data_IF_641014562945
#
_entry.id   IF_641014562945
#
_cell.length_a   1.000
_cell.length_b   1.000
_cell.length_c   1.000
_cell.angle_alpha   90.00
_cell.angle_beta   90.00
_cell.angle_gamma   90.00
#
_symmetry.space_group_name_H-M   'P 1'
#
loop_
_entity.id
_entity.type
_entity.pdbx_description
1 polymer ?
#
# COMPACT_ATOMS: atom_id res chain seq x y z
N UNK A 1 -13.93 12.02 7.95
CA UNK A 1 -13.82 11.43 6.98
C UNK A 1 -14.92 10.51 6.30
N UNK A 2 -15.12 10.36 5.12
CA UNK A 2 -16.20 9.92 4.32
C UNK A 2 -16.21 8.28 4.32
N UNK A 3 -16.83 7.60 4.03
CA UNK A 3 -16.57 6.34 4.09
C UNK A 3 -16.11 5.76 3.14
N UNK A 4 -15.95 6.50 1.78
CA UNK A 4 -14.64 5.89 0.96
C UNK A 4 -13.33 6.49 1.26
N UNK A 5 -13.00 7.64 1.99
CA UNK A 5 -11.79 7.69 2.32
C UNK A 5 -11.33 7.29 3.14
N UNK A 6 -12.11 6.33 4.25
CA UNK A 6 -11.89 5.43 5.70
C UNK A 6 -11.46 3.93 4.58
N UNK A 7 -11.66 3.73 3.48
CA UNK A 7 -12.00 2.26 2.58
C UNK A 7 -10.79 2.41 2.11
N UNK A 8 -10.18 3.35 1.00
CA UNK A 8 -8.98 3.75 0.60
C UNK A 8 -7.94 3.55 1.17
N UNK A 9 -7.76 4.48 2.71
CA UNK A 9 -6.72 4.37 3.94
C UNK A 9 -6.92 2.92 3.79
N UNK A 10 -7.31 2.47 4.47
CA UNK A 10 -7.49 0.76 5.10
C UNK A 10 -6.86 -0.24 4.01
N UNK A 11 -7.56 -0.20 2.81
CA UNK A 11 -7.18 -1.65 2.12
C UNK A 11 -5.89 -0.76 0.89
N UNK A 12 -6.06 0.41 0.83
CA UNK A 12 -4.57 0.98 -0.37
C UNK A 12 -3.35 0.80 1.21
N UNK A 13 -3.45 1.13 2.14
CA UNK A 13 -2.68 1.54 3.22
C UNK A 13 -1.93 -0.12 3.68
N UNK A 14 -2.91 -1.13 3.97
CA UNK A 14 -2.70 -2.08 4.10
C UNK A 14 -1.65 -2.98 2.86
N UNK A 15 -2.19 -2.44 1.49
CA UNK A 15 -1.55 -3.06 0.36
C UNK A 15 -0.19 -2.67 0.60
N UNK A 16 -0.16 -0.83 0.65
CA UNK A 16 1.50 -0.48 1.00
C UNK A 16 2.34 -0.70 1.66
N UNK A 17 1.39 -0.89 2.73
CA UNK A 17 2.54 -1.53 3.97
C UNK A 17 3.06 -2.91 3.86
N UNK A 18 1.79 -3.72 3.49
CA UNK A 18 2.93 -4.85 2.47
C UNK A 18 3.75 -5.18 1.36
N UNK A 19 3.35 -4.23 0.41
CA UNK A 19 4.35 -4.32 -0.29
C UNK A 19 5.68 -3.90 0.48
N UNK A 20 5.98 -2.57 1.05
CA UNK A 20 7.01 -2.26 1.91
C UNK A 20 7.39 -3.27 2.51
N UNK A 21 7.07 -4.45 3.25
CA UNK A 21 7.96 -5.70 4.19
C UNK A 21 8.06 -6.72 3.27
N UNK A 22 7.40 -7.02 2.00
CA UNK A 22 7.88 -8.08 1.04
C UNK A 22 9.23 -7.69 0.26
N UNK A 23 8.87 -5.99 -0.20
CA UNK A 23 10.35 -5.25 -0.63
C UNK A 23 11.83 -5.82 0.12
N UNK A 24 11.44 -5.86 1.28
CA UNK A 24 12.41 -6.19 2.39
C UNK A 24 12.55 -7.65 2.59
N UNK A 25 11.99 -8.19 2.42
CA UNK A 25 12.21 -9.70 2.70
C UNK A 25 12.72 -10.66 1.47
N UNK A 26 12.26 -9.64 0.25
CA UNK A 26 13.10 -10.06 -1.07
C UNK A 26 14.47 -10.05 -0.74
N UNK A 27 14.87 -8.56 -0.52
CA UNK A 27 16.44 -8.06 -0.78
C UNK A 27 17.32 -8.40 0.36
N UNK A 28 16.90 -9.36 1.40
CA UNK A 28 17.23 -9.60 3.14
C UNK A 28 18.42 -10.14 2.43
N UNK A 29 18.50 -11.38 1.68
CA UNK A 29 19.68 -11.73 1.30
C UNK A 29 20.76 -10.92 0.52
N UNK A 30 20.61 -10.20 0.22
CA UNK A 30 21.65 -9.19 -0.56
C UNK A 30 22.13 -7.86 0.18
N UNK A 31 21.06 -7.34 1.14
CA UNK A 31 21.46 -6.22 1.91
C UNK A 31 20.47 -6.74 3.53
N UNK A 32 21.50 -6.44 4.76
CA UNK A 32 21.29 -6.28 5.51
C UNK A 32 19.66 -5.98 5.94
N UNK A 33 18.97 -5.85 6.77
CA UNK A 33 17.59 -5.08 7.49
C UNK A 33 18.05 -3.58 7.47
N UNK A 34 19.31 -3.70 8.87
CA UNK A 34 19.53 -2.62 9.14
C UNK A 34 19.83 -1.43 8.17
N UNK A 35 20.59 -1.83 7.07
CA UNK A 35 21.52 -1.10 6.03
C UNK A 35 19.87 -0.96 5.51
N UNK A 36 19.29 -1.30 5.06
CA UNK A 36 17.96 -1.10 4.39
C UNK A 36 17.10 0.07 4.87
N UNK A 37 16.49 -0.53 5.86
CA UNK A 37 15.95 0.64 6.26
C UNK A 37 16.79 2.15 6.70
N UNK A 38 17.82 2.20 6.85
CA UNK A 38 19.15 3.49 6.88
C UNK A 38 18.90 4.35 5.61
N UNK A 39 18.67 3.58 4.44
CA UNK A 39 18.47 4.43 3.43
C UNK A 39 16.94 5.00 2.93
N UNK A 40 17.48 6.55 2.70
CA UNK A 40 16.35 7.30 2.53
C UNK A 40 15.61 6.80 0.89
N UNK A 41 16.40 6.25 0.38
CA UNK A 41 15.32 5.07 -1.21
C UNK A 41 14.25 4.16 -0.67
N UNK A 42 14.71 3.53 1.04
CA UNK A 42 13.51 2.88 1.31
C UNK A 42 12.31 3.62 1.74
N UNK A 43 12.55 4.49 2.40
CA UNK A 43 11.32 5.34 2.86
C UNK A 43 10.32 5.93 1.20
N UNK A 44 11.47 6.92 0.07
CA UNK A 44 10.72 6.89 -0.67
C UNK A 44 10.22 5.65 -1.67
N UNK A 45 10.16 4.74 -1.36
CA UNK A 45 9.95 3.34 -2.34
C UNK A 45 8.62 3.11 -1.27
N UNK A 46 8.59 2.75 0.54
CA UNK A 46 7.39 2.99 1.20
C UNK A 46 6.57 3.60 0.91
N UNK A 47 6.71 5.58 1.02
CA UNK A 47 6.12 6.16 0.22
C UNK A 47 5.25 6.03 -0.82
N UNK A 48 5.73 5.56 -1.73
CA UNK A 48 5.50 5.45 -3.08
C UNK A 48 4.33 4.32 -3.24
N UNK A 49 4.80 3.39 -2.57
CA UNK A 49 3.79 2.34 -2.64
C UNK A 49 2.56 2.43 -1.50
N UNK A 50 2.80 2.97 -0.62
CA UNK A 50 0.90 3.38 0.57
C UNK A 50 0.65 4.24 -0.26
N UNK A 51 1.20 5.59 -1.09
CA UNK A 51 0.72 6.31 -2.22
C UNK A 51 -0.18 5.78 -3.21
N UNK A 52 0.57 4.77 -3.77
CA UNK A 52 -0.26 3.83 -5.15
C UNK A 52 -1.56 3.02 -4.26
N UNK A 53 -1.44 2.29 -3.35
CA UNK A 53 -1.92 1.33 -2.58
C UNK A 53 -3.60 2.63 -2.31
N UNK A 54 -3.47 3.62 -1.79
CA UNK A 54 -4.15 4.25 -1.94
C UNK A 54 -5.12 5.12 -3.03
N UNK A 55 -4.40 5.55 -3.69
CA UNK A 55 -4.76 6.39 -4.48
C UNK A 55 -5.08 5.19 -5.88
N UNK A 56 -4.81 4.34 -6.03
CA UNK A 56 -5.39 3.42 -6.96
C UNK A 56 -5.82 2.47 -6.39
N UNK A 57 -5.06 1.27 -6.21
CA UNK A 57 -5.79 0.03 -5.47
C UNK A 57 -7.09 0.62 -4.58
N UNK A 58 -7.33 1.40 -3.52
CA UNK A 58 -8.09 1.65 -2.82
C UNK A 58 -9.52 2.06 -3.99
N UNK A 59 -8.93 3.48 -4.39
CA UNK A 59 -9.83 3.83 -5.39
C UNK A 59 -10.64 2.84 -6.55
N UNK A 60 -10.09 1.97 -6.72
CA UNK A 60 -10.34 0.75 -7.79
C UNK A 60 -11.13 -0.57 -6.76
N UNK A 61 -10.65 -0.59 -6.16
CA UNK A 61 -11.75 -1.73 -5.11
C UNK A 61 -12.76 -0.73 -4.23
N UNK A 62 -12.76 0.32 -3.95
CA UNK A 62 -14.21 0.95 -3.41
C UNK A 62 -15.11 1.25 -4.96
N UNK A 63 -14.55 1.51 -5.88
CA UNK A 63 -14.96 1.73 -7.30
C UNK A 63 -16.22 0.27 -7.48
N UNK A 64 -15.53 -0.77 -7.30
CA UNK A 64 -15.95 -2.05 -7.27
C UNK A 64 -16.79 -2.65 -6.70
N UNK A 65 -16.50 -2.32 -5.16
CA UNK A 65 -17.96 -2.00 -4.06
C UNK A 65 -18.68 -1.74 -4.12
N UNK A 66 -18.88 -0.69 -4.48
CA UNK A 66 -20.23 0.50 -4.56
C UNK A 66 -20.77 -0.17 -6.27
N UNK A 67 -20.37 -0.65 -7.25
CA UNK A 67 -20.78 -1.18 -8.34
C UNK A 67 -21.51 -2.69 -7.88
N UNK A 68 -20.72 -3.65 -6.98
CA UNK A 68 -21.37 -4.58 -6.02
C UNK A 68 -22.97 -4.49 -5.51
N UNK A 69 -22.68 -3.26 -4.65
CA UNK A 69 -23.80 -3.19 -3.72
C UNK A 69 -25.04 -2.72 -4.69
N UNK A 70 -24.40 -2.28 -6.21
CA UNK A 70 -26.07 -1.55 -6.52
C UNK A 70 -26.34 -2.58 -7.57
N UNK A 71 -25.57 -3.87 -8.10
CA UNK A 71 -26.22 -4.83 -8.60
C UNK A 71 -26.85 -6.08 -7.54
N UNK A 72 -26.82 -5.68 -6.49
CA UNK A 72 -27.72 -6.51 -5.57
C UNK A 72 -28.94 -5.58 -4.86
#
# INVERSE_FOLDING_TARGET
MSERWKYQIKTGGIWGLFMTVFNVLFDIKEIPFSEQVATPNFYIRAAAYITVGIFVLGYFTWKAKVKQQAAK
#
